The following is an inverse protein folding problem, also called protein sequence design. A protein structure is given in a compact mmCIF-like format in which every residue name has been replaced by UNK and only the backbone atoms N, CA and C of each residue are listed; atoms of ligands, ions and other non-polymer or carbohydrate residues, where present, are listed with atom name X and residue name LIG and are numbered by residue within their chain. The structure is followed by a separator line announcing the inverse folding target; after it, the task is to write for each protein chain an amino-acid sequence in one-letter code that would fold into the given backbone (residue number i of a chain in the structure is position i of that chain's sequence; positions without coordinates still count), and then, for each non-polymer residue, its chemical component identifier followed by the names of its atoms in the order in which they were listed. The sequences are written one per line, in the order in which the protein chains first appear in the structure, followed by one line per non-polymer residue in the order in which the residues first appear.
data_IF_334544628612
#
_entry.id   IF_334544628612
#
_cell.length_a   1.000
_cell.length_b   1.000
_cell.length_c   1.000
_cell.angle_alpha   90.00
_cell.angle_beta   90.00
_cell.angle_gamma   90.00
#
_symmetry.space_group_name_H-M   'P 1'
#
loop_
_entity.id
_entity.type
_entity.pdbx_description
1 polymer ?
#
# COMPACT_ATOMS: atom_id res chain seq x y z
N UNK A 1 -44.51 -25.94 60.68
CA UNK A 1 -44.01 -26.59 59.52
C UNK A 1 -42.97 -25.73 59.15
N UNK A 2 -41.91 -26.45 58.79
CA UNK A 2 -40.78 -24.87 58.52
C UNK A 2 -40.48 -25.10 57.16
N UNK A 3 -40.95 -24.03 56.46
CA UNK A 3 -41.01 -23.86 55.02
C UNK A 3 -39.32 -23.39 54.45
N UNK A 4 -38.61 -23.92 54.25
CA UNK A 4 -37.31 -23.77 53.52
C UNK A 4 -38.12 -23.45 51.68
N UNK A 5 -38.13 -22.36 51.26
CA UNK A 5 -38.78 -22.15 50.16
C UNK A 5 -37.41 -20.67 49.99
N UNK A 6 -36.82 -20.34 49.09
CA UNK A 6 -35.53 -20.27 48.29
C UNK A 6 -35.95 -19.70 46.96
N UNK A 7 -35.56 -18.22 46.66
CA UNK A 7 -35.22 -17.52 45.36
C UNK A 7 -34.59 -16.67 45.98
N UNK A 8 -33.67 -16.37 45.26
CA UNK A 8 -32.73 -15.13 44.71
C UNK A 8 -32.06 -15.23 43.25
N UNK A 9 -32.91 -13.82 42.57
CA UNK A 9 -32.12 -13.47 41.05
C UNK A 9 -31.16 -12.70 41.37
N UNK A 10 -29.71 -12.96 40.52
CA UNK A 10 -28.56 -12.33 40.26
C UNK A 10 -28.63 -12.30 38.97
N UNK A 11 -28.38 -10.46 38.55
CA UNK A 11 -28.35 -10.16 37.34
C UNK A 11 -27.21 -10.09 36.59
N UNK A 12 -26.64 -10.43 35.74
CA UNK A 12 -25.01 -10.45 35.08
C UNK A 12 -25.67 -10.23 34.02
N UNK A 13 -24.92 -8.78 33.48
CA UNK A 13 -24.69 -8.27 31.82
C UNK A 13 -23.31 -9.35 31.41
N UNK A 14 -23.86 -9.57 30.49
CA UNK A 14 -22.74 -10.54 29.42
C UNK A 14 -23.03 -10.06 28.22
N UNK A 15 -21.76 -9.16 27.68
CA UNK A 15 -22.15 -8.48 26.25
C UNK A 15 -21.71 -9.61 25.10
N UNK A 16 -22.23 -9.70 24.14
CA UNK A 16 -21.98 -10.73 23.14
C UNK A 16 -21.80 -9.86 22.19
N UNK A 17 -20.36 -10.17 20.93
CA UNK A 17 -20.04 -9.56 19.94
C UNK A 17 -20.51 -9.97 18.60
N UNK A 18 -21.51 -9.31 18.34
CA UNK A 18 -21.77 -9.58 16.92
C UNK A 18 -21.44 -8.68 15.80
N UNK A 19 -21.02 -9.46 14.68
CA UNK A 19 -20.78 -8.67 12.97
C UNK A 19 -21.83 -8.51 12.08
N UNK A 20 -22.45 -7.25 11.66
CA UNK A 20 -23.15 -6.97 10.83
C UNK A 20 -23.01 -6.08 9.96
N UNK A 21 -23.16 -6.46 8.63
CA UNK A 21 -22.75 -5.75 7.30
C UNK A 21 -23.86 -4.68 6.68
N UNK A 22 -23.31 -3.34 7.34
CA UNK A 22 -24.40 -2.37 6.90
C UNK A 22 -23.69 -2.09 5.44
N UNK A 23 -24.91 -1.69 4.78
CA UNK A 23 -24.54 -0.90 3.60
C UNK A 23 -24.81 0.47 3.56
N UNK A 24 -23.51 1.45 3.12
CA UNK A 24 -23.79 2.94 3.51
C UNK A 24 -23.82 3.51 2.36
N UNK A 25 -24.51 4.28 1.84
CA UNK A 25 -24.81 5.15 0.18
C UNK A 25 -24.12 6.23 0.54
N UNK A 26 -22.76 6.53 -0.30
CA UNK A 26 -22.23 7.87 -0.28
C UNK A 26 -22.43 8.31 -1.77
N UNK A 27 -22.64 8.96 -1.73
CA UNK A 27 -22.76 9.87 -3.23
C UNK A 27 -23.31 8.73 -4.38
N UNK A 28 -23.84 7.95 -4.04
CA UNK A 28 -24.58 7.02 -5.18
C UNK A 28 -23.66 6.05 -5.09
N UNK A 29 -22.32 5.70 -4.24
CA UNK A 29 -22.09 4.76 -4.40
C UNK A 29 -22.14 3.92 -2.98
N UNK A 30 -22.78 2.38 -3.03
CA UNK A 30 -23.21 1.71 -2.10
C UNK A 30 -21.87 1.20 -1.39
N UNK A 31 -21.46 0.97 -0.24
CA UNK A 31 -20.46 0.71 0.11
C UNK A 31 -20.68 -0.09 1.37
N UNK A 32 -20.89 -1.84 1.27
CA UNK A 32 -20.70 -2.77 2.34
C UNK A 32 -19.55 -2.91 3.36
N UNK A 33 -19.74 -2.17 4.71
CA UNK A 33 -19.17 -2.37 5.78
C UNK A 33 -19.27 -3.31 6.90
N UNK A 34 -17.72 -3.95 6.98
CA UNK A 34 -18.50 -4.69 8.41
C UNK A 34 -18.09 -4.38 9.71
N UNK A 35 -19.69 -3.85 10.91
CA UNK A 35 -19.70 -2.48 11.67
C UNK A 35 -19.87 -4.02 12.92
N UNK A 36 -18.74 -3.84 13.74
CA UNK A 36 -19.13 -4.27 15.30
C UNK A 36 -20.57 -3.54 15.76
N UNK A 37 -21.30 -4.68 16.18
CA UNK A 37 -22.29 -4.21 17.04
C UNK A 37 -22.54 -5.08 18.09
N UNK A 38 -23.04 -4.39 19.17
CA UNK A 38 -22.80 -4.82 20.58
C UNK A 38 -24.28 -5.81 20.55
N UNK A 39 -24.51 -7.06 20.82
CA UNK A 39 -25.46 -7.57 21.01
C UNK A 39 -26.15 -7.53 22.14
N UNK A 40 -27.71 -7.38 22.06
CA UNK A 40 -28.20 -7.34 23.19
C UNK A 40 -27.64 -8.30 24.42
N UNK A 41 -27.60 -7.73 25.69
CA UNK A 41 -26.93 -8.19 26.68
C UNK A 41 -27.83 -9.34 26.94
N UNK A 42 -27.32 -10.62 27.50
CA UNK A 42 -28.45 -11.48 27.96
C UNK A 42 -28.39 -11.42 29.49
N UNK A 43 -29.66 -11.38 30.11
CA UNK A 43 -29.54 -11.36 31.12
C UNK A 43 -29.61 -12.79 32.24
N UNK A 44 -28.45 -13.15 32.42
CA UNK A 44 -28.47 -14.66 32.93
C UNK A 44 -28.71 -14.71 34.53
N UNK A 45 -29.92 -15.71 34.87
CA UNK A 45 -30.84 -15.38 36.02
C UNK A 45 -29.99 -16.56 37.36
N UNK A 46 -29.33 -16.11 37.73
CA UNK A 46 -28.03 -16.84 39.00
C UNK A 46 -29.14 -17.49 40.08
N UNK A 47 -29.46 -19.06 40.32
CA UNK A 47 -30.39 -19.16 41.12
C UNK A 47 -28.65 -19.16 42.81
N UNK A 48 -29.42 -18.51 43.95
CA UNK A 48 -29.04 -18.73 45.29
C UNK A 48 -29.51 -19.22 46.49
N UNK A 49 -28.74 -20.12 47.06
CA UNK A 49 -29.46 -20.86 48.41
C UNK A 49 -29.39 -19.84 49.44
N UNK A 50 -30.43 -19.57 49.90
CA UNK A 50 -30.79 -18.28 51.34
C UNK A 50 -31.02 -19.30 52.20
N UNK A 51 -30.37 -19.49 53.77
CA UNK A 51 -30.33 -19.85 54.77
C UNK A 51 -30.63 -18.74 55.61
N UNK A 52 -31.59 -18.72 56.78
CA UNK A 52 -32.26 -17.96 57.61
C UNK A 52 -31.56 -18.61 58.93
N UNK A 53 -31.05 -17.32 59.61
CA UNK A 53 -30.16 -18.03 61.16
C UNK A 53 -31.57 -18.43 61.99
N UNK A 54 -32.80 -18.04 61.97
CA UNK A 54 -33.62 -18.17 62.54
C UNK A 54 -34.92 -18.76 62.07
N UNK A 55 -36.01 -19.93 62.20
CA UNK A 55 -37.63 -19.53 61.71
C UNK A 55 -37.59 -18.30 61.95
N UNK A 56 -38.32 -18.00 60.82
CA UNK A 56 -39.13 -16.42 60.69
C UNK A 56 -40.87 -17.25 60.64
N UNK A 57 -41.43 -16.39 61.58
CA UNK A 57 -42.91 -16.34 61.23
C UNK A 57 -43.57 -16.16 59.65
N UNK A 58 -44.92 -16.80 59.66
CA UNK A 58 -45.45 -16.84 58.35
C UNK A 58 -45.41 -14.87 58.01
N UNK A 59 -45.68 -14.39 58.70
CA UNK A 59 -45.43 -12.60 58.38
C UNK A 59 -44.57 -11.87 58.10
N UNK A 60 -43.43 -12.70 58.80
CA UNK A 60 -41.79 -11.85 58.80
C UNK A 60 -41.94 -12.47 57.21
N UNK A 61 -41.90 -13.89 56.71
CA UNK A 61 -40.84 -14.22 55.57
C UNK A 61 -42.19 -13.58 54.30
N UNK A 62 -43.42 -13.26 54.82
CA UNK A 62 -44.58 -12.53 53.48
C UNK A 62 -43.57 -11.39 53.19
N UNK A 63 -43.66 -10.35 54.32
CA UNK A 63 -42.66 -9.26 54.12
C UNK A 63 -41.10 -8.85 53.83
N UNK A 64 -40.48 -10.29 53.95
CA UNK A 64 -39.10 -10.85 53.25
C UNK A 64 -39.40 -10.78 52.04
N UNK A 65 -40.30 -11.60 51.47
CA UNK A 65 -40.24 -11.80 49.95
C UNK A 65 -40.79 -10.46 48.89
N UNK A 66 -41.58 -10.05 49.70
CA UNK A 66 -42.28 -8.67 49.19
C UNK A 66 -40.91 -7.59 49.28
N UNK A 67 -40.09 -7.36 50.03
CA UNK A 67 -39.17 -6.58 49.88
C UNK A 67 -37.99 -6.79 49.04
N UNK A 68 -37.43 -7.95 48.89
CA UNK A 68 -37.03 -8.80 48.32
C UNK A 68 -37.31 -8.72 46.62
N UNK A 69 -38.41 -9.12 46.54
CA UNK A 69 -38.85 -8.47 44.98
C UNK A 69 -39.02 -7.32 44.72
N UNK A 70 -39.20 -6.13 45.36
CA UNK A 70 -38.95 -4.69 45.64
C UNK A 70 -37.63 -4.51 44.98
N UNK A 71 -36.25 -5.31 45.94
CA UNK A 71 -35.43 -5.00 45.55
C UNK A 71 -34.47 -5.49 44.27
N UNK A 72 -35.39 -6.39 43.76
CA UNK A 72 -35.01 -7.03 42.63
C UNK A 72 -35.33 -6.74 41.34
N UNK A 73 -36.86 -5.42 41.89
CA UNK A 73 -37.13 -5.05 40.54
C UNK A 73 -36.79 -3.37 40.37
N UNK A 74 -36.12 -3.02 41.42
CA UNK A 74 -35.40 -2.04 41.76
C UNK A 74 -33.84 -1.84 41.13
N UNK A 75 -33.11 -3.04 41.48
CA UNK A 75 -31.98 -3.46 40.61
C UNK A 75 -32.25 -3.98 38.98
N UNK A 76 -33.49 -4.39 38.92
CA UNK A 76 -33.43 -4.56 37.22
C UNK A 76 -33.52 -3.40 36.39
N UNK A 77 -34.53 -2.21 36.97
CA UNK A 77 -34.82 -0.92 36.29
C UNK A 77 -33.54 0.27 36.57
N UNK A 78 -32.78 0.00 37.45
CA UNK A 78 -31.13 0.73 37.45
C UNK A 78 -30.52 0.16 35.94
N UNK A 79 -30.81 -0.97 36.57
CA UNK A 79 -29.39 -1.82 34.87
C UNK A 79 -29.95 -1.57 33.71
N UNK A 80 -31.30 -1.89 33.88
CA UNK A 80 -31.95 -1.17 31.80
C UNK A 80 -31.69 0.41 31.52
N UNK A 81 -32.19 0.98 32.82
CA UNK A 81 -31.60 2.75 32.52
C UNK A 81 -30.07 2.73 32.13
N UNK A 82 -29.31 2.43 32.91
CA UNK A 82 -28.11 2.17 32.50
C UNK A 82 -27.66 2.01 31.18
N UNK A 83 -28.15 0.29 30.75
CA UNK A 83 -28.04 -0.25 29.29
C UNK A 83 -28.94 1.15 28.25
N UNK A 84 -29.63 1.87 28.34
CA UNK A 84 -30.47 2.66 27.83
C UNK A 84 -29.64 3.77 27.59
N UNK A 85 -28.98 4.27 28.34
CA UNK A 85 -28.30 5.69 28.55
C UNK A 85 -26.55 5.16 27.25
N UNK A 86 -26.15 3.80 28.12
CA UNK A 86 -25.07 3.21 26.65
C UNK A 86 -25.73 3.37 25.25
N UNK A 87 -26.47 2.84 24.85
CA UNK A 87 -26.93 2.68 23.89
C UNK A 87 -27.08 3.97 23.05
N UNK A 88 -27.62 5.33 24.13
CA UNK A 88 -28.14 6.48 23.66
C UNK A 88 -26.29 7.25 22.78
N UNK A 89 -25.68 7.14 24.36
CA UNK A 89 -24.40 7.11 24.09
C UNK A 89 -23.55 6.74 22.65
N UNK A 90 -23.85 5.59 22.26
CA UNK A 90 -23.09 5.09 21.07
C UNK A 90 -23.94 5.39 20.08
N UNK A 91 -25.23 5.41 19.91
CA UNK A 91 -25.96 6.25 18.83
C UNK A 91 -25.75 7.12 18.49
N UNK A 92 -25.57 8.53 19.76
CA UNK A 92 -25.48 10.05 19.35
C UNK A 92 -23.98 10.29 19.50
N UNK A 93 -23.18 9.97 20.13
CA UNK A 93 -21.51 10.00 20.07
C UNK A 93 -20.81 9.09 19.42
N UNK A 94 -20.86 7.63 19.02
CA UNK A 94 -19.74 6.69 18.53
C UNK A 94 -20.05 6.69 17.14
N UNK A 95 -21.51 6.37 17.27
CA UNK A 95 -22.07 5.78 15.68
C UNK A 95 -21.62 6.70 14.07
N UNK A 96 -22.34 8.10 14.23
CA UNK A 96 -21.94 9.31 13.63
C UNK A 96 -20.35 9.71 12.89
N UNK A 97 -19.64 9.19 14.39
CA UNK A 97 -17.96 9.03 14.27
C UNK A 97 -17.80 8.06 13.70
N UNK A 98 -17.80 6.84 13.51
CA UNK A 98 -17.63 5.69 12.58
C UNK A 98 -18.30 6.08 11.06
N UNK A 99 -19.18 6.50 10.97
CA UNK A 99 -20.17 6.72 9.96
C UNK A 99 -18.92 7.84 8.43
N UNK A 100 -18.24 8.67 9.56
CA UNK A 100 -17.89 10.08 8.96
C UNK A 100 -16.65 9.15 8.77
N UNK A 101 -15.49 8.67 9.57
CA UNK A 101 -14.44 7.86 9.19
C UNK A 101 -14.60 7.32 7.99
N UNK A 102 -15.76 5.97 7.91
CA UNK A 102 -16.23 5.45 6.97
C UNK A 102 -15.87 5.76 5.58
N UNK A 103 -16.46 7.32 5.36
CA UNK A 103 -16.58 7.61 4.41
C UNK A 103 -15.73 8.70 3.84
N UNK A 104 -14.84 8.97 4.84
CA UNK A 104 -13.65 9.66 4.30
C UNK A 104 -12.40 9.03 4.03
N UNK A 105 -12.28 7.79 4.59
CA UNK A 105 -11.93 6.22 3.77
C UNK A 105 -12.27 5.90 2.81
N UNK A 106 -13.24 5.83 2.12
CA UNK A 106 -13.98 5.64 1.19
C UNK A 106 -13.86 6.54 -0.22
N UNK A 107 -13.37 7.82 0.34
CA UNK A 107 -13.29 9.04 -0.52
C UNK A 107 -11.61 8.98 -0.62
N UNK A 108 -10.95 8.33 -0.10
CA UNK A 108 -9.24 8.24 0.41
C UNK A 108 -8.84 6.92 -1.03
N UNK A 109 -9.84 6.12 -0.75
CA UNK A 109 -9.90 5.02 -1.77
C UNK A 109 -10.18 5.40 -3.41
N UNK A 110 -11.58 5.83 -3.11
CA UNK A 110 -11.88 6.30 -4.73
C UNK A 110 -10.78 7.15 -5.33
N UNK A 111 -10.08 8.04 -4.27
CA UNK A 111 -8.87 8.58 -5.03
C UNK A 111 -7.82 8.26 -5.45
N UNK A 112 -7.19 6.93 -4.55
CA UNK A 112 -6.03 6.35 -4.98
C UNK A 112 -6.13 5.83 -5.82
N UNK A 113 -7.85 4.91 -6.42
CA UNK A 113 -7.87 4.40 -7.47
C UNK A 113 -7.83 4.90 -8.69
N UNK A 114 -8.33 6.25 -8.82
CA UNK A 114 -7.97 6.97 -9.89
C UNK A 114 -6.86 7.92 -10.06
N UNK A 115 -6.00 7.97 -9.38
CA UNK A 115 -4.71 8.58 -9.40
C UNK A 115 -3.63 7.14 -10.18
N UNK A 116 -4.07 6.14 -9.54
CA UNK A 116 -3.26 4.65 -10.31
C UNK A 116 -3.85 4.42 -11.36
N UNK A 117 -5.49 5.01 -11.91
CA UNK A 117 -5.81 4.71 -13.23
C UNK A 117 -5.06 5.69 -14.15
N UNK A 118 -5.12 7.15 -14.05
CA UNK A 118 -4.19 7.98 -14.75
C UNK A 118 -2.79 7.76 -15.06
N UNK A 119 -2.18 7.39 -13.80
CA UNK A 119 -0.61 6.70 -14.00
C UNK A 119 -0.03 5.83 -15.05
N UNK A 120 -1.07 4.92 -14.68
CA UNK A 120 -1.41 3.73 -15.66
C UNK A 120 -1.75 4.28 -17.34
N UNK A 121 -2.51 4.92 -17.46
CA UNK A 121 -2.68 5.41 -18.49
C UNK A 121 -1.61 6.52 -19.53
N UNK A 122 -1.10 6.82 -18.37
CA UNK A 122 0.21 7.99 -19.10
C UNK A 122 1.39 7.02 -19.42
N UNK A 123 1.54 5.92 -18.60
CA UNK A 123 2.36 4.98 -18.93
C UNK A 123 2.21 4.27 -20.01
N UNK A 124 1.11 3.88 -20.19
CA UNK A 124 0.33 3.14 -22.00
C UNK A 124 0.65 4.14 -22.47
N UNK A 125 0.17 5.67 -23.18
CA UNK A 125 0.55 6.06 -23.93
C UNK A 125 2.36 5.97 -23.51
N UNK A 126 2.94 6.64 -22.89
CA UNK A 126 4.55 6.91 -22.96
C UNK A 126 5.17 5.92 -24.05
N UNK A 127 4.19 4.23 -23.07
CA UNK A 127 5.09 3.22 -23.57
C UNK A 127 4.58 2.92 -25.42
N UNK A 128 3.47 3.30 -26.19
CA UNK A 128 2.96 3.49 -27.41
C UNK A 128 3.72 4.73 -28.01
N UNK A 129 3.96 5.25 -27.59
CA UNK A 129 5.24 6.63 -28.05
C UNK A 129 6.30 6.46 -28.18
N UNK A 130 7.13 5.47 -27.62
CA UNK A 130 8.41 4.78 -26.93
C UNK A 130 8.67 3.98 -28.28
N UNK A 131 7.38 2.92 -28.40
CA UNK A 131 7.07 1.95 -29.51
C UNK A 131 7.29 2.36 -30.79
N UNK A 132 6.32 3.73 -30.98
CA UNK A 132 6.73 4.03 -32.43
C UNK A 132 7.95 4.68 -32.97
N UNK A 133 8.63 5.57 -31.63
CA UNK A 133 9.48 6.32 -32.57
C UNK A 133 10.99 5.10 -32.66
N UNK A 134 10.65 4.12 -31.51
CA UNK A 134 11.65 3.11 -32.27
C UNK A 134 11.22 2.24 -33.12
N UNK A 135 10.22 2.27 -33.73
CA UNK A 135 9.50 1.88 -34.99
C UNK A 135 10.02 2.72 -36.23
N UNK A 136 9.55 4.06 -36.03
CA UNK A 136 10.19 4.89 -37.30
C UNK A 136 11.59 4.95 -37.08
N UNK A 137 12.80 4.82 -36.13
CA UNK A 137 14.04 5.13 -36.18
C UNK A 137 14.71 4.04 -36.74
N UNK A 138 13.96 2.68 -36.33
CA UNK A 138 14.39 1.48 -37.44
C UNK A 138 14.16 1.55 -38.80
N UNK A 139 13.25 2.02 -38.83
CA UNK A 139 13.00 2.19 -40.77
C UNK A 139 13.92 2.99 -41.20
N UNK A 140 14.65 4.31 -40.27
CA UNK A 140 15.07 5.45 -41.36
C UNK A 140 16.67 4.57 -41.32
N UNK A 141 16.91 4.49 -39.88
CA UNK A 141 18.05 4.22 -39.38
C UNK A 141 19.25 3.15 -39.20
N UNK A 142 17.98 1.88 -39.26
CA UNK A 142 18.79 0.42 -38.71
C UNK A 142 18.91 0.09 -39.91
N UNK A 143 19.99 -1.36 -39.78
CA UNK A 143 20.43 -1.76 -40.84
C UNK A 143 19.88 -3.04 -41.27
N UNK A 144 19.84 -3.08 -42.70
CA UNK A 144 18.64 -4.03 -43.62
C UNK A 144 18.49 -5.12 -42.74
N UNK A 145 19.91 -5.80 -42.12
CA UNK A 145 19.63 -7.00 -40.72
C UNK A 145 18.56 -6.94 -40.03
N UNK A 146 18.92 -5.52 -39.24
CA UNK A 146 18.04 -5.60 -38.01
C UNK A 146 16.34 -5.12 -38.36
N UNK A 147 16.37 -4.61 -39.60
CA UNK A 147 14.88 -4.40 -40.30
C UNK A 147 13.80 -5.60 -40.43
N UNK A 148 15.22 -6.28 -41.21
CA UNK A 148 14.50 -8.23 -41.53
C UNK A 148 14.28 -8.63 -40.03
N UNK A 149 15.16 -8.75 -38.80
CA UNK A 149 15.02 -9.37 -37.68
C UNK A 149 13.71 -8.81 -37.39
N UNK A 150 13.00 -7.55 -37.02
CA UNK A 150 12.12 -7.04 -36.83
C UNK A 150 11.15 -7.55 -37.14
N UNK A 151 10.56 -7.45 -38.58
CA UNK A 151 9.68 -7.68 -39.70
C UNK A 151 9.57 -9.36 -39.39
N UNK A 152 10.72 -10.29 -38.73
CA UNK A 152 10.15 -11.80 -38.48
C UNK A 152 9.48 -11.73 -36.61
N UNK A 153 9.41 -10.49 -36.25
CA UNK A 153 9.04 -11.09 -35.21
C UNK A 153 9.98 -11.26 -34.03
N UNK A 154 11.30 -11.11 -34.22
CA UNK A 154 12.47 -11.17 -33.26
C UNK A 154 12.72 -9.79 -32.21
N UNK A 155 12.47 -10.11 -30.92
CA UNK A 155 12.88 -9.47 -29.75
C UNK A 155 14.70 -9.02 -29.99
N UNK A 156 15.20 -7.57 -30.54
CA UNK A 156 15.90 -6.89 -30.82
C UNK A 156 16.40 -5.87 -30.24
N UNK A 157 15.85 -5.53 -29.22
CA UNK A 157 15.80 -4.45 -28.31
C UNK A 157 17.43 -4.20 -27.68
N UNK A 158 18.20 -4.76 -27.91
CA UNK A 158 19.50 -5.03 -27.67
C UNK A 158 20.58 -4.28 -28.96
N UNK A 159 20.00 -5.17 -29.95
CA UNK A 159 20.96 -4.52 -31.35
C UNK A 159 19.83 -3.07 -31.61
N UNK A 160 18.34 -2.51 -31.55
CA UNK A 160 17.82 -1.25 -31.01
C UNK A 160 18.76 -0.29 -30.50
N UNK A 161 19.26 -0.56 -29.26
CA UNK A 161 19.72 0.24 -28.33
C UNK A 161 21.64 0.66 -28.85
N UNK A 162 21.95 -0.49 -29.33
CA UNK A 162 23.04 -0.56 -29.36
C UNK A 162 23.23 0.57 -31.13
N UNK A 163 22.96 0.00 -31.89
CA UNK A 163 22.74 0.86 -33.56
C UNK A 163 22.32 2.57 -33.21
N UNK A 164 21.38 2.65 -32.18
CA UNK A 164 20.91 3.98 -32.04
C UNK A 164 22.43 4.71 -31.46
N UNK A 165 22.71 4.46 -30.31
CA UNK A 165 23.70 4.92 -29.44
C UNK A 165 24.87 4.88 -30.27
N UNK A 166 25.30 3.84 -31.18
CA UNK A 166 26.49 3.89 -32.13
C UNK A 166 26.12 5.29 -33.49
N UNK A 167 25.29 5.82 -33.94
CA UNK A 167 24.89 7.14 -34.45
C UNK A 167 24.83 8.07 -33.78
N UNK A 168 24.04 8.37 -32.63
CA UNK A 168 24.53 9.73 -32.03
C UNK A 168 24.89 9.73 -31.21
N UNK A 169 25.84 8.78 -30.76
CA UNK A 169 27.01 9.36 -29.76
C UNK A 169 28.09 7.97 -30.27
N UNK A 170 28.64 8.37 -31.20
CA UNK A 170 29.56 7.19 -31.70
C UNK A 170 31.28 6.99 -30.73
N UNK A 171 31.43 7.74 -29.73
CA UNK A 171 32.45 7.42 -29.00
C UNK A 171 31.88 6.64 -27.63
N UNK A 172 30.66 6.31 -27.71
CA UNK A 172 29.98 5.86 -26.11
C UNK A 172 29.91 4.38 -26.63
N UNK A 173 29.95 3.47 -25.30
CA UNK A 173 30.05 2.05 -25.06
C UNK A 173 28.25 2.24 -24.44
N UNK A 174 27.14 1.33 -24.92
CA UNK A 174 25.54 1.97 -24.04
C UNK A 174 26.56 -0.08 -23.05
N UNK A 175 25.99 0.48 -21.82
CA UNK A 175 25.70 -0.16 -20.49
C UNK A 175 24.17 -0.92 -20.56
N UNK A 176 23.64 -1.79 -21.59
CA UNK A 176 22.95 -2.47 -21.83
C UNK A 176 21.97 -3.24 -20.42
N UNK A 177 22.96 -3.74 -19.94
CA UNK A 177 22.69 -5.11 -19.07
C UNK A 177 23.06 -3.98 -17.05
N UNK A 178 23.13 -2.91 -16.83
CA UNK A 178 23.41 -2.29 -16.22
C UNK A 178 24.74 -2.78 -15.23
N UNK A 179 25.58 -2.79 -15.77
CA UNK A 179 26.38 -4.01 -15.19
C UNK A 179 28.04 -3.03 -15.13
N UNK A 180 27.81 -1.98 -15.62
CA UNK A 180 28.77 -0.91 -15.12
C UNK A 180 28.97 -0.52 -13.92
N UNK A 181 30.14 -0.20 -12.99
CA UNK A 181 30.23 0.59 -11.47
C UNK A 181 30.96 1.49 -11.94
N UNK A 182 30.55 2.74 -11.06
CA UNK A 182 31.70 3.75 -10.98
C UNK A 182 31.45 4.56 -9.24
N UNK A 183 32.33 5.27 -9.69
CA UNK A 183 32.48 6.09 -7.98
C UNK A 183 31.96 7.92 -8.57
N UNK A 184 31.72 8.60 -7.43
CA UNK A 184 32.13 10.32 -7.97
C UNK A 184 33.33 10.53 -8.20
N UNK A 185 33.68 11.25 -9.04
CA UNK A 185 34.68 12.15 -9.37
C UNK A 185 34.86 13.21 -8.73
N UNK A 186 35.69 13.89 -7.70
CA UNK A 186 35.53 15.33 -7.61
C UNK A 186 36.45 16.44 -7.95
N UNK A 187 37.41 16.02 -9.05
CA UNK A 187 38.22 16.75 -10.03
C UNK A 187 38.49 16.58 -11.23
N UNK A 188 37.33 16.45 -12.34
CA UNK A 188 37.16 15.87 -13.80
C UNK A 188 38.53 16.65 -14.19
N UNK A 189 39.00 15.72 -15.36
CA UNK A 189 39.95 16.42 -16.27
C UNK A 189 38.94 17.63 -17.56
N UNK A 190 39.87 18.48 -17.75
CA UNK A 190 39.53 19.32 -18.29
C UNK A 190 38.36 18.79 -19.69
N UNK A 191 39.12 17.69 -20.72
CA UNK A 191 38.41 17.39 -21.59
C UNK A 191 36.97 16.73 -20.97
N UNK A 192 37.15 15.66 -19.54
CA UNK A 192 35.45 15.11 -19.49
C UNK A 192 34.88 16.12 -19.12
N UNK A 193 35.22 17.33 -18.30
CA UNK A 193 34.26 18.29 -18.01
C UNK A 193 33.54 19.16 -18.81
N UNK A 194 34.20 19.55 -20.48
CA UNK A 194 33.82 20.15 -21.37
C UNK A 194 32.31 19.39 -22.06
N UNK A 195 32.77 17.99 -22.51
CA UNK A 195 32.12 16.88 -22.62
C UNK A 195 30.80 17.35 -21.94
N UNK A 196 31.26 16.56 -20.72
CA UNK A 196 29.78 16.92 -19.74
C UNK A 196 28.91 17.73 -19.33
N UNK A 197 29.63 19.26 -20.03
CA UNK A 197 28.53 20.49 -20.04
C UNK A 197 28.15 20.22 -21.01
N UNK A 198 28.86 20.13 -22.45
CA UNK A 198 27.96 20.21 -23.48
C UNK A 198 26.57 18.94 -23.73
N UNK A 199 26.67 18.27 -22.95
CA UNK A 199 25.91 16.88 -23.06
C UNK A 199 24.92 17.71 -22.22
N UNK A 200 25.23 18.11 -21.10
CA UNK A 200 23.82 19.12 -20.48
C UNK A 200 23.51 20.24 -21.29
N UNK A 201 24.27 20.63 -22.07
CA UNK A 201 23.36 21.98 -22.90
C UNK A 201 22.83 21.22 -23.43
N UNK A 202 22.66 19.95 -24.06
CA UNK A 202 21.86 19.18 -25.52
C UNK A 202 21.07 18.89 -24.77
N UNK A 203 20.83 18.95 -23.15
CA UNK A 203 19.59 18.50 -22.21
C UNK A 203 19.30 17.08 -21.54
N UNK A 204 21.15 16.59 -21.74
CA UNK A 204 21.33 15.12 -21.11
C UNK A 204 21.57 14.71 -20.00
N UNK A 205 21.15 13.90 -19.23
CA UNK A 205 21.87 13.63 -17.50
C UNK A 205 22.95 12.88 -17.98
N UNK A 206 23.94 14.30 -18.02
CA UNK A 206 25.51 13.24 -18.34
C UNK A 206 25.88 13.74 -16.48
N UNK A 207 27.14 12.94 -15.99
CA UNK A 207 27.93 13.11 -15.43
C UNK A 207 29.32 12.68 -15.51
N UNK A 208 30.64 13.69 -15.11
CA UNK A 208 31.71 12.55 -14.97
C UNK A 208 31.91 11.71 -13.86
N UNK A 209 32.04 10.79 -13.84
CA UNK A 209 32.60 9.06 -12.94
C UNK A 209 34.15 8.77 -13.42
N UNK A 210 34.36 8.35 -11.94
CA UNK A 210 35.05 7.07 -11.70
C UNK A 210 35.25 5.60 -12.05
N UNK A 211 35.34 5.20 -13.07
CA UNK A 211 34.31 3.75 -14.05
C UNK A 211 35.93 2.92 -13.48
N UNK A 212 35.30 1.87 -12.56
CA UNK A 212 36.14 0.87 -11.64
C UNK A 212 35.39 -0.51 -12.65
N UNK A 213 34.38 -0.52 -13.14
CA UNK A 213 33.95 -1.18 -14.24
C UNK A 213 33.45 -0.95 -15.74
N UNK A 214 33.45 -1.73 -16.28
CA UNK A 214 33.20 -1.64 -18.00
C UNK A 214 32.04 -2.00 -17.46
N UNK A 215 30.82 -1.78 -19.00
CA UNK A 215 30.13 -2.70 -19.30
C UNK A 215 30.53 -3.99 -19.68
N UNK A 216 29.19 -5.11 -19.01
CA UNK A 216 29.83 -6.14 -19.52
C UNK A 216 29.45 -6.90 -21.18
N UNK A 217 30.85 -6.72 -22.11
CA UNK A 217 30.74 -7.01 -23.48
C UNK A 217 30.45 -8.85 -23.65
N UNK A 218 29.81 -8.75 -25.03
CA UNK A 218 29.64 -9.74 -25.22
C UNK A 218 30.68 -10.36 -25.30
N UNK A 219 31.81 -10.97 -24.88
CA UNK A 219 32.34 -12.54 -24.30
C UNK A 219 32.74 -12.81 -22.99
N UNK A 220 32.22 -14.07 -22.42
CA UNK A 220 32.19 -14.05 -20.93
C UNK A 220 33.62 -14.94 -20.67
N UNK A 221 34.77 -14.83 -21.19
CA UNK A 221 36.50 -14.94 -21.25
C UNK A 221 37.68 -14.36 -20.58
N UNK A 222 37.28 -13.18 -20.75
CA UNK A 222 38.38 -12.07 -20.63
C UNK A 222 37.81 -10.98 -19.67
N UNK A 223 37.52 -11.48 -17.73
CA UNK A 223 37.09 -10.65 -17.12
C UNK A 223 38.95 -9.56 -16.94
N UNK A 224 38.80 -9.49 -17.38
CA UNK A 224 40.28 -8.30 -17.29
C UNK A 224 39.58 -7.22 -16.38
N UNK A 225 39.99 -6.91 -15.16
CA UNK A 225 39.85 -5.99 -14.40
C UNK A 225 40.61 -4.69 -15.33
N UNK A 226 39.61 -3.79 -15.51
CA UNK A 226 39.98 -2.55 -16.15
C UNK A 226 40.52 -1.49 -15.07
N UNK A 227 41.98 -1.12 -15.50
CA UNK A 227 42.53 0.09 -14.50
C UNK A 227 41.68 1.03 -14.55
N UNK A 228 40.57 1.43 -13.50
CA UNK A 228 40.04 2.30 -13.02
C UNK A 228 40.06 3.74 -13.47
N UNK A 229 39.00 4.07 -14.06
CA UNK A 229 39.44 5.57 -15.26
C UNK A 229 38.92 6.37 -15.52
N UNK A 230 39.04 7.27 -15.69
CA UNK A 230 37.76 8.69 -15.56
C UNK A 230 37.28 8.70 -16.58
N UNK A 231 36.02 8.61 -16.54
CA UNK A 231 34.37 8.39 -17.86
C UNK A 231 33.46 9.59 -17.67
N UNK A 232 32.86 10.02 -18.63
CA UNK A 232 31.52 10.44 -18.85
C UNK A 232 30.11 9.69 -18.90
N UNK A 233 29.02 9.78 -18.07
CA UNK A 233 28.40 8.96 -18.21
C UNK A 233 26.95 9.92 -18.66
N UNK A 234 26.34 9.49 -19.93
CA UNK A 234 24.98 9.84 -19.83
C UNK A 234 23.94 8.66 -19.31
N UNK A 235 23.42 9.55 -18.15
CA UNK A 235 22.43 8.28 -17.43
C UNK A 235 20.78 8.10 -18.13
N UNK A 236 20.17 7.17 -18.06
CA UNK A 236 18.75 7.31 -18.56
C UNK A 236 18.75 7.12 -19.89
N UNK A 237 19.40 6.90 -20.96
CA UNK A 237 19.33 7.24 -22.32
C UNK A 237 18.24 6.35 -22.89
N UNK A 238 17.29 6.69 -23.53
CA UNK A 238 16.34 5.96 -23.89
C UNK A 238 15.35 5.37 -22.63
N UNK A 239 15.35 5.87 -21.62
CA UNK A 239 14.59 6.00 -20.40
C UNK A 239 15.19 5.11 -19.74
N UNK A 240 16.53 3.80 -19.90
CA UNK A 240 16.58 3.02 -19.10
C UNK A 240 18.31 2.24 -19.38
N UNK A 241 18.96 2.86 -20.46
CA UNK A 241 20.17 2.63 -20.62
C UNK A 241 21.05 3.75 -20.14
N UNK A 242 22.17 3.17 -20.15
CA UNK A 242 23.19 4.35 -20.19
C UNK A 242 24.33 4.30 -21.28
N UNK A 243 25.17 5.53 -21.15
CA UNK A 243 26.09 5.71 -22.12
C UNK A 243 27.51 5.97 -22.03
N UNK A 244 28.36 5.19 -21.89
CA UNK A 244 29.84 5.66 -20.94
C UNK A 244 30.87 5.97 -21.99
N UNK A 245 31.46 6.85 -22.31
CA UNK A 245 32.69 7.17 -22.94
C UNK A 245 33.66 7.61 -22.14
N UNK A 246 34.66 7.07 -22.21
CA UNK A 246 36.09 6.59 -20.97
C UNK A 246 37.13 7.40 -21.57
N UNK A 247 37.74 8.08 -20.26
CA UNK A 247 39.33 9.03 -21.16
C UNK A 247 40.47 8.51 -20.43
N UNK A 248 40.54 7.00 -20.26
CA UNK A 248 42.12 6.45 -19.94
C UNK A 248 43.20 6.83 -21.06
N UNK A 249 44.30 6.98 -20.18
CA UNK A 249 45.50 7.26 -20.62
C UNK A 249 46.18 6.22 -21.39
#
# INVERSE_FOLDING_TARGET
MILNMTYKKNYKLEHRNSWENVKIDVDGVEIEKNIHCIDVPSIEIIKENIEFEHVLTSEEAYDYIIKKYKDEEDQHNEVKKQYEEEIKKYNEEILPKLIEEAKEKAIEDINRKKEEEEKKKERELQKQYLEKDKIDWINQHGSDYFKRAIANGFDCQRKYVIERAAKEFPDFIVDFDDSAEWNSRSCPSEKALYEMITLKEKGYNANVVWLTRLPNGYDDYDYYDIDPCEAVVIRSYLGSYDLIKTYCE
#
